data_IF_308735718380
#
_entry.id   IF_308735718380
#
_cell.length_a   1.000
_cell.length_b   1.000
_cell.length_c   1.000
_cell.angle_alpha   90.00
_cell.angle_beta   90.00
_cell.angle_gamma   90.00
#
_symmetry.space_group_name_H-M   'P 1'
#
loop_
_entity.id
_entity.type
_entity.pdbx_description
1 polymer ?
#
# COMPACT_ATOMS: atom_id res chain seq x y z
N UNK A 1 7.55 -12.81 -17.11
CA UNK A 1 6.67 -12.65 -16.84
C UNK A 1 5.25 -11.70 -17.03
N UNK A 2 4.76 -10.73 -17.83
CA UNK A 2 3.93 -10.00 -17.64
C UNK A 2 2.53 -10.25 -16.85
N UNK A 3 2.52 -9.65 -15.49
CA UNK A 3 1.41 -10.30 -14.90
C UNK A 3 0.99 -8.57 -14.29
N UNK A 4 -0.27 -8.72 -14.67
CA UNK A 4 -1.46 -7.87 -15.11
C UNK A 4 -1.19 -6.10 -15.24
N UNK A 5 -0.70 -5.57 -16.45
CA UNK A 5 -1.13 -4.62 -16.69
C UNK A 5 -1.97 -3.78 -16.87
N UNK A 6 -3.35 -4.88 -16.56
CA UNK A 6 -4.92 -4.03 -15.91
C UNK A 6 -4.63 -3.70 -14.43
N UNK A 7 -4.36 -4.15 -13.72
CA UNK A 7 -4.50 -3.87 -12.17
C UNK A 7 -3.91 -2.26 -12.11
N UNK A 8 -3.40 -1.72 -12.70
CA UNK A 8 -2.61 -0.84 -12.52
C UNK A 8 -2.76 0.57 -13.04
N UNK A 9 -4.35 0.44 -14.07
CA UNK A 9 -4.73 1.47 -15.44
C UNK A 9 -5.11 2.95 -14.26
N UNK A 10 -5.90 2.63 -13.20
CA UNK A 10 -6.60 3.85 -12.32
C UNK A 10 -5.04 4.08 -11.44
N UNK A 11 -4.16 3.58 -10.94
CA UNK A 11 -2.83 3.75 -10.45
C UNK A 11 -1.86 4.59 -10.75
N UNK A 12 -1.65 4.36 -12.72
CA UNK A 12 -0.61 5.02 -13.12
C UNK A 12 -1.60 6.27 -13.29
N UNK A 13 -2.62 6.96 -13.28
CA UNK A 13 -3.33 8.56 -13.30
C UNK A 13 -2.82 9.20 -12.04
N UNK A 14 -2.67 8.22 -11.16
CA UNK A 14 -2.11 9.27 -9.86
C UNK A 14 -0.73 8.93 -9.79
N UNK A 15 0.22 8.92 -10.29
CA UNK A 15 1.96 8.57 -10.41
C UNK A 15 2.40 10.06 -10.99
N UNK A 16 3.36 10.43 -10.26
CA UNK A 16 3.93 11.92 -10.82
C UNK A 16 4.39 11.90 -12.24
N UNK A 17 4.57 12.33 -13.31
CA UNK A 17 4.55 12.80 -14.36
C UNK A 17 5.67 12.10 -14.87
N UNK A 18 6.69 12.32 -13.91
CA UNK A 18 7.95 11.35 -14.66
C UNK A 18 7.95 10.07 -13.99
N UNK A 19 7.35 9.53 -13.45
CA UNK A 19 7.11 8.08 -13.87
C UNK A 19 5.73 7.37 -14.41
N UNK A 20 5.07 8.26 -14.73
CA UNK A 20 4.19 7.98 -15.98
C UNK A 20 4.81 7.34 -17.45
N UNK A 21 4.38 5.70 -17.62
CA UNK A 21 5.10 5.22 -18.82
C UNK A 21 5.92 4.09 -18.47
N UNK A 22 6.42 4.73 -17.17
CA UNK A 22 7.77 3.64 -16.60
C UNK A 22 6.75 2.18 -16.63
N UNK A 23 7.79 1.38 -16.61
CA UNK A 23 7.27 -0.68 -16.60
C UNK A 23 7.80 -0.73 -14.83
N UNK A 24 6.42 -1.16 -14.06
CA UNK A 24 6.63 -1.90 -12.73
C UNK A 24 7.25 -3.01 -12.51
N UNK A 25 8.48 -3.12 -11.68
CA UNK A 25 9.06 -3.95 -11.63
C UNK A 25 8.93 -4.68 -9.73
N UNK A 26 8.73 -5.97 -9.84
CA UNK A 26 8.48 -6.55 -8.88
C UNK A 26 9.93 -6.58 -7.95
N UNK A 27 9.91 -5.70 -6.92
CA UNK A 27 11.06 -5.97 -5.56
C UNK A 27 11.07 -6.80 -4.61
N UNK A 28 9.99 -6.88 -4.55
CA UNK A 28 9.86 -7.96 -2.92
C UNK A 28 8.61 -8.29 -3.30
N UNK A 29 8.17 -9.76 -2.52
CA UNK A 29 6.96 -10.24 -2.39
C UNK A 29 6.78 -10.85 -1.05
N UNK A 30 6.39 -10.68 -0.18
CA UNK A 30 5.83 -11.43 1.15
C UNK A 30 5.83 -13.03 0.64
N UNK A 31 5.08 -13.23 0.09
CA UNK A 31 4.76 -14.88 -0.63
C UNK A 31 6.51 -15.39 -1.26
N UNK A 32 6.80 -14.99 -2.22
CA UNK A 32 8.33 -14.99 -3.10
C UNK A 32 9.37 -15.07 -2.10
N UNK A 33 9.63 -14.28 -1.19
CA UNK A 33 10.70 -14.37 -0.53
C UNK A 33 10.65 -14.23 0.94
N UNK A 34 9.30 -14.49 1.80
CA UNK A 34 9.02 -15.12 2.76
C UNK A 34 9.12 -13.87 3.53
N UNK A 35 8.00 -14.50 4.92
CA UNK A 35 7.63 -14.23 6.05
C UNK A 35 8.91 -14.52 7.01
N UNK A 36 9.18 -15.65 6.92
CA UNK A 36 9.43 -16.84 7.36
C UNK A 36 8.07 -17.91 8.01
N UNK A 37 8.00 -18.55 8.26
CA UNK A 37 6.96 -19.64 7.18
C UNK A 37 6.69 -20.88 7.84
N UNK A 38 5.08 -20.79 7.85
CA UNK A 38 4.51 -22.01 7.56
C UNK A 38 3.04 -21.98 7.18
N UNK A 39 2.49 -21.07 5.91
CA UNK A 39 2.04 -21.49 4.98
C UNK A 39 -0.01 -20.33 5.40
N UNK A 40 -0.01 -19.27 5.82
CA UNK A 40 -1.29 -18.88 5.46
C UNK A 40 -2.11 -18.59 4.16
N UNK A 41 -2.88 -19.99 3.99
CA UNK A 41 -3.60 -19.87 2.90
C UNK A 41 -4.53 -18.82 3.69
N UNK A 42 -5.56 -18.21 2.78
CA UNK A 42 -6.46 -17.30 2.61
C UNK A 42 -6.04 -16.20 3.28
N UNK A 43 -6.45 -14.68 2.66
CA UNK A 43 -6.88 -13.56 3.63
C UNK A 43 -8.35 -13.53 3.90
N UNK A 44 -8.53 -13.25 4.83
CA UNK A 44 -9.73 -13.32 6.01
C UNK A 44 -10.64 -12.05 5.28
N UNK A 45 -10.64 -10.82 4.68
CA UNK A 45 -11.23 -9.41 4.50
C UNK A 45 -11.22 -8.99 2.80
N UNK A 46 -10.34 -9.38 2.47
CA UNK A 46 -10.06 -9.18 1.33
C UNK A 46 -9.58 -7.35 0.52
N UNK A 47 -9.46 -6.44 1.92
CA UNK A 47 -8.87 -5.15 1.86
C UNK A 47 -7.12 -5.38 1.01
N UNK A 48 -7.07 -4.45 0.40
CA UNK A 48 -5.95 -4.16 -0.25
C UNK A 48 -5.60 -2.71 -0.57
N UNK A 49 -4.32 -2.12 0.21
CA UNK A 49 -3.90 -0.82 0.49
C UNK A 49 -2.37 -0.54 0.28
N UNK A 50 -2.23 0.39 0.23
CA UNK A 50 -0.94 0.61 -0.22
C UNK A 50 -0.44 2.18 -0.12
N UNK A 51 0.86 2.60 -0.50
CA UNK A 51 1.20 3.99 -0.67
C UNK A 51 2.32 3.64 -2.02
N UNK A 52 2.65 5.01 -2.66
CA UNK A 52 3.50 5.30 -3.72
C UNK A 52 4.45 6.42 -2.67
N UNK A 53 5.87 6.27 -2.65
CA UNK A 53 6.91 6.87 -2.19
C UNK A 53 8.29 7.55 -3.30
N UNK A 54 8.79 8.48 -2.91
CA UNK A 54 9.26 9.27 -4.13
C UNK A 54 10.75 8.47 -3.48
N UNK A 55 11.07 8.27 -2.14
CA UNK A 55 12.22 7.90 -2.03
C UNK A 55 12.32 6.07 -1.74
N UNK A 56 13.34 5.72 -2.12
CA UNK A 56 13.46 4.14 -2.06
C UNK A 56 13.81 4.70 -0.08
N UNK A 57 12.96 3.11 0.38
CA UNK A 57 13.74 3.36 1.48
C UNK A 57 14.64 2.68 2.49
N UNK A 58 15.55 3.47 2.08
CA UNK A 58 16.57 3.34 2.98
C UNK A 58 16.77 3.55 4.11
N UNK A 59 17.01 2.12 4.70
CA UNK A 59 17.12 2.56 6.62
C UNK A 59 17.53 3.66 7.45
N UNK A 60 17.40 4.47 7.68
CA UNK A 60 18.07 6.09 8.57
C UNK A 60 17.54 5.71 9.83
N UNK A 61 18.60 6.67 10.66
CA UNK A 61 17.83 6.99 12.02
C UNK A 61 16.69 7.86 11.84
N UNK A 62 15.89 7.26 12.66
CA UNK A 62 14.09 8.11 13.13
C UNK A 62 14.19 9.74 12.08
N UNK A 63 14.60 9.49 10.69
CA UNK A 63 14.30 10.69 10.06
C UNK A 63 13.09 10.10 8.66
N UNK A 64 12.34 11.33 8.93
CA UNK A 64 11.18 11.27 8.07
C UNK A 64 11.78 11.73 6.46
N UNK A 65 11.86 10.58 5.12
CA UNK A 65 12.37 10.75 4.09
C UNK A 65 10.81 10.94 3.09
N UNK A 66 10.99 11.51 1.80
CA UNK A 66 10.25 11.59 0.97
C UNK A 66 9.89 12.99 0.44
N UNK A 67 9.33 13.12 -0.57
CA UNK A 67 8.43 14.34 -0.98
C UNK A 67 6.91 14.28 -0.99
N UNK A 68 6.56 15.63 -1.15
CA UNK A 68 4.81 15.88 -1.85
C UNK A 68 4.40 14.97 -2.67
N UNK A 69 5.29 14.08 -3.46
CA UNK A 69 4.78 13.52 -4.58
C UNK A 69 3.87 12.12 -3.89
N UNK A 70 4.58 11.62 -2.66
CA UNK A 70 4.27 10.46 -2.20
C UNK A 70 2.50 10.36 -1.90
N UNK A 71 1.57 9.17 -2.08
CA UNK A 71 0.41 9.41 -1.66
C UNK A 71 -0.11 7.65 -0.96
N UNK A 72 -0.79 7.98 -0.39
CA UNK A 72 -1.59 6.20 0.29
C UNK A 72 -2.71 6.54 -0.57
N UNK A 73 -2.90 4.73 -0.82
CA UNK A 73 -4.19 4.43 -1.39
C UNK A 73 -5.04 3.42 -1.08
N UNK A 74 -5.81 3.25 -1.16
CA UNK A 74 -6.87 1.64 -0.89
C UNK A 74 -7.23 1.44 -2.04
N UNK A 75 -7.69 0.17 -2.55
CA UNK A 75 -9.20 0.02 -3.25
C UNK A 75 -10.17 0.83 -2.40
N UNK A 76 -11.28 0.81 -3.51
CA UNK A 76 -12.29 1.41 -2.80
C UNK A 76 -14.00 0.19 -2.82
N UNK A 77 -13.59 -1.23 -2.99
CA UNK A 77 -14.15 -2.22 -2.69
C UNK A 77 -13.09 -3.56 -2.30
N UNK A 78 -13.70 -3.74 -1.20
CA UNK A 78 -12.46 -5.04 -0.60
C UNK A 78 -13.23 -6.14 -1.59
N UNK A 79 -12.38 -6.97 -1.99
CA UNK A 79 -11.91 -8.55 -2.69
C UNK A 79 -13.09 -9.22 -1.20
N UNK A 80 -14.25 -9.13 -1.20
CA UNK A 80 -15.48 -9.32 -0.31
C UNK A 80 -15.59 -10.70 -1.48
N UNK A 81 -15.94 -11.84 -0.51
CA UNK A 81 -16.13 -13.46 -0.80
C UNK A 81 -17.70 -12.83 -0.22
N UNK A 82 -18.69 -13.09 -1.19
CA UNK A 82 -20.21 -13.49 -1.24
C UNK A 82 -20.46 -14.54 -0.56
N UNK A 83 -19.88 -15.15 0.73
CA UNK A 83 -19.99 -16.86 0.65
C UNK A 83 -21.61 -16.87 1.44
N UNK A 84 -22.12 -15.43 1.87
CA UNK A 84 -23.35 -15.43 3.24
C UNK A 84 -24.11 -14.26 2.92
N UNK A 85 -25.08 -14.10 2.11
CA UNK A 85 -26.57 -13.44 1.85
C UNK A 85 -27.81 -14.24 0.70
N UNK A 86 -27.52 -15.32 0.87
CA UNK A 86 -28.56 -16.07 -0.21
C UNK A 86 -29.17 -16.66 0.48
N UNK A 87 -30.35 -15.73 1.33
CA UNK A 87 -31.66 -15.98 2.08
C UNK A 87 -32.48 -15.82 1.21
N UNK A 88 -32.41 -16.25 -0.24
CA UNK A 88 -33.96 -16.37 -1.01
C UNK A 88 -33.41 -17.62 -1.32
N UNK A 89 -34.80 -18.48 -0.23
CA UNK A 89 -35.55 -19.24 -0.97
C UNK A 89 -35.51 -20.06 -2.88
N UNK A 90 -34.72 -20.09 -3.42
CA UNK A 90 -34.41 -20.72 -4.95
C UNK A 90 -34.22 -22.11 -4.26
N UNK A 91 -34.94 -23.39 -4.12
CA UNK A 91 -35.01 -24.41 -4.26
C UNK A 91 -34.98 -24.85 -5.68
N UNK A 92 -33.42 -24.27 -6.43
CA UNK A 92 -33.20 -25.55 -6.87
C UNK A 92 -31.83 -24.52 -8.30
N UNK A 93 -30.54 -25.44 -7.94
CA UNK A 93 -29.31 -25.71 -8.91
C UNK A 93 -28.14 -24.65 -8.71
N UNK A 94 -27.18 -24.94 -8.26
CA UNK A 94 -25.83 -24.16 -8.66
C UNK A 94 -25.24 -23.78 -7.88
N UNK A 95 -24.39 -24.76 -6.83
CA UNK A 95 -23.52 -24.25 -5.76
C UNK A 95 -22.14 -23.25 -7.11
N UNK A 96 -22.55 -23.32 -8.16
CA UNK A 96 -21.50 -22.72 -8.72
C UNK A 96 -20.96 -21.19 -9.00
N UNK A 97 -21.58 -20.35 -8.84
CA UNK A 97 -21.62 -19.05 -9.51
C UNK A 97 -21.75 -17.70 -7.99
N UNK A 98 -20.95 -18.11 -7.23
CA UNK A 98 -20.55 -17.11 -5.90
C UNK A 98 -19.20 -16.12 -6.09
N UNK A 99 -18.33 -17.22 -7.28
CA UNK A 99 -17.36 -15.86 -7.74
C UNK A 99 -18.43 -15.38 -8.86
N UNK A 100 -18.57 -13.37 -8.97
CA UNK A 100 -18.63 -12.80 -10.17
C UNK A 100 -17.91 -13.54 -11.45
N UNK A 101 -18.05 -13.11 -12.32
CA UNK A 101 -17.52 -12.93 -13.66
C UNK A 101 -16.04 -12.39 -13.24
N UNK A 102 -14.98 -12.95 -13.96
CA UNK A 102 -13.46 -12.52 -13.61
C UNK A 102 -13.22 -11.18 -14.04
N UNK A 103 -13.84 -10.55 -14.65
CA UNK A 103 -14.00 -9.18 -15.71
C UNK A 103 -14.82 -8.09 -14.57
N UNK A 104 -15.67 -8.60 -14.04
CA UNK A 104 -16.50 -7.99 -12.86
C UNK A 104 -15.53 -7.78 -11.57
N UNK A 105 -14.47 -9.01 -11.21
CA UNK A 105 -13.20 -8.88 -10.52
C UNK A 105 -12.63 -7.93 -10.51
N UNK A 106 -12.19 -7.88 -11.95
CA UNK A 106 -10.90 -6.90 -12.56
C UNK A 106 -11.47 -5.55 -12.65
N UNK A 107 -12.66 -4.73 -13.12
CA UNK A 107 -13.37 -3.86 -13.43
C UNK A 107 -13.29 -3.48 -11.55
N UNK A 108 -13.88 -4.39 -10.22
CA UNK A 108 -13.92 -3.53 -9.19
C UNK A 108 -12.51 -3.22 -8.78
N UNK A 109 -11.02 -4.33 -9.08
CA UNK A 109 -10.00 -3.99 -8.50
C UNK A 109 -8.90 -2.79 -9.38
N UNK A 110 -9.92 -2.93 -10.38
CA UNK A 110 -8.91 -1.55 -10.94
C UNK A 110 -9.21 -0.33 -9.74
N UNK A 111 -10.13 -0.34 -9.47
CA UNK A 111 -10.60 1.30 -8.97
C UNK A 111 -9.84 1.65 -7.76
N UNK A 112 -9.05 2.22 -7.65
CA UNK A 112 -8.60 2.81 -6.34
C UNK A 112 -9.01 4.50 -5.81
N UNK A 113 -8.80 4.33 -4.09
CA UNK A 113 -9.09 6.17 -3.95
C UNK A 113 -7.64 6.46 -3.40
N UNK A 114 -7.09 7.44 -3.90
CA UNK A 114 -5.61 7.72 -3.86
C UNK A 114 -6.05 9.25 -2.89
N UNK A 115 -4.93 9.35 -1.59
CA UNK A 115 -4.89 10.12 -0.86
C UNK A 115 -3.51 10.85 -0.52
N UNK A 116 -3.63 11.59 -1.81
CA UNK A 116 -2.36 12.69 -1.74
C UNK A 116 -1.74 13.55 -0.84
N UNK A 117 -0.50 13.92 -0.45
CA UNK A 117 -0.32 14.77 0.68
C UNK A 117 -0.77 16.05 0.00
N UNK A 118 -0.96 16.77 0.96
CA UNK A 118 -1.36 18.35 1.35
C UNK A 118 -0.25 19.12 1.86
N UNK A 119 0.08 19.76 1.12
CA UNK A 119 1.04 20.75 1.34
C UNK A 119 0.32 21.79 2.60
N UNK A 120 -1.22 22.04 2.55
CA UNK A 120 -1.80 22.49 3.73
C UNK A 120 -1.20 22.37 4.77
N UNK A 121 -1.31 21.67 5.05
CA UNK A 121 -0.60 20.84 6.72
C UNK A 121 1.12 20.97 7.43
N UNK A 122 1.85 21.35 6.17
CA UNK A 122 3.27 21.85 5.84
C UNK A 122 4.22 21.03 6.95
N UNK A 123 3.92 19.68 6.62
CA UNK A 123 4.25 18.75 7.35
C UNK A 123 4.97 17.53 6.35
N UNK A 124 6.12 17.41 6.70
CA UNK A 124 7.02 16.66 6.22
C UNK A 124 6.84 14.70 6.55
N UNK A 125 6.17 14.67 6.97
CA UNK A 125 6.19 13.50 7.49
C UNK A 125 5.72 11.98 6.45
N UNK A 126 6.28 11.85 5.15
CA UNK A 126 5.74 11.31 4.43
C UNK A 126 6.42 9.54 4.32
N UNK A 127 7.87 8.80 5.10
CA UNK A 127 8.16 8.23 5.15
C UNK A 127 9.07 8.01 6.04
N UNK A 128 8.89 6.72 7.03
CA UNK A 128 10.42 6.85 7.66
C UNK A 128 10.57 5.51 8.38
N UNK A 129 11.91 4.81 7.59
CA UNK A 129 12.41 3.30 7.73
C UNK A 129 13.52 3.21 8.39
N UNK A 130 13.42 2.49 9.89
CA UNK A 130 14.36 2.12 10.61
C UNK A 130 14.32 0.28 10.75
N UNK A 131 15.38 0.27 11.33
CA UNK A 131 15.28 -1.46 11.47
C UNK A 131 14.51 -2.43 12.02
N UNK A 132 13.43 -1.78 12.92
CA UNK A 132 11.83 -2.15 13.17
C UNK A 132 10.61 -2.12 12.80
N UNK A 133 11.05 -0.92 12.31
CA UNK A 133 9.51 -0.34 11.37
C UNK A 133 9.32 0.33 10.57
N UNK A 134 8.54 0.22 9.37
CA UNK A 134 8.37 1.23 8.58
C UNK A 134 7.04 1.90 8.87
N UNK A 135 7.05 3.37 8.17
CA UNK A 135 6.20 4.30 8.93
C UNK A 135 5.90 4.80 7.29
N UNK A 136 4.68 5.21 7.05
CA UNK A 136 3.93 6.02 5.99
C UNK A 136 2.99 6.84 6.33
N UNK A 137 2.94 8.35 6.26
CA UNK A 137 2.39 9.07 6.66
C UNK A 137 2.63 9.24 8.59
N UNK A 138 2.46 10.72 8.65
CA UNK A 138 2.34 10.94 10.10
C UNK A 138 1.40 12.18 10.55
N UNK A 139 2.35 12.77 11.42
CA UNK A 139 1.67 14.31 11.91
C UNK A 139 1.13 13.56 13.28
N UNK A 140 0.88 14.92 13.92
CA UNK A 140 0.25 15.27 14.99
C UNK A 140 -0.68 16.84 14.82
N UNK A 141 -1.91 16.93 15.62
CA UNK A 141 -2.79 18.03 15.48
C UNK A 141 -3.19 18.34 17.01
N UNK A 142 -2.65 19.32 17.39
CA UNK A 142 -4.00 19.85 18.60
C UNK A 142 -4.63 19.74 19.08
N UNK A 143 -5.73 20.14 17.72
CA UNK A 143 -7.18 20.50 17.65
C UNK A 143 -7.83 18.90 16.69
N UNK A 144 -8.86 18.66 16.83
CA UNK A 144 -9.74 17.90 15.99
C UNK A 144 -9.95 18.41 14.37
N UNK A 145 -9.45 17.09 13.78
CA UNK A 145 -9.53 17.83 12.17
C UNK A 145 -10.74 17.06 11.04
N UNK A 146 -11.20 18.23 10.67
CA UNK A 146 -12.01 17.24 9.43
C UNK A 146 -11.20 17.28 7.72
N UNK A 147 -10.94 16.33 7.46
CA UNK A 147 -9.92 15.68 6.66
C UNK A 147 -11.06 15.70 4.98
N UNK A 148 -12.03 16.92 5.88
CA UNK A 148 -13.37 16.96 3.99
C UNK A 148 -13.47 16.06 3.01
N UNK A 149 -13.34 14.78 3.78
CA UNK A 149 -13.50 13.56 2.85
C UNK A 149 -14.69 12.70 3.44
N UNK A 150 -15.90 13.27 4.40
CA UNK A 150 -17.10 12.83 4.38
C UNK A 150 -16.85 12.11 6.17
N UNK A 151 -15.75 11.84 6.44
CA UNK A 151 -15.52 10.85 7.58
C UNK A 151 -16.22 11.69 8.57
N UNK A 152 -16.42 13.71 8.72
CA UNK A 152 -16.50 14.13 9.74
C UNK A 152 -15.28 14.55 10.69
N UNK A 153 -15.42 15.15 11.66
CA UNK A 153 -13.97 15.49 12.35
C UNK A 153 -13.76 14.48 13.50
N UNK A 154 -12.14 14.65 13.21
CA UNK A 154 -11.39 13.35 13.61
C UNK A 154 -10.72 13.97 14.85
N UNK A 155 -10.41 13.15 15.93
CA UNK A 155 -10.16 13.10 17.19
C UNK A 155 -8.36 13.18 17.44
N UNK A 156 -7.81 13.94 18.19
CA UNK A 156 -6.11 13.93 18.10
C UNK A 156 -5.83 12.94 18.10
N UNK A 157 -6.40 12.51 19.11
CA UNK A 157 -6.18 10.46 19.43
C UNK A 157 -6.23 9.88 18.53
N UNK A 158 -6.98 10.06 17.64
CA UNK A 158 -7.34 9.31 16.17
C UNK A 158 -6.14 9.38 14.95
N UNK A 159 -5.70 10.59 15.13
CA UNK A 159 -4.24 10.59 14.19
C UNK A 159 -3.23 10.09 14.72
N UNK A 160 -3.10 9.83 13.70
CA UNK A 160 -1.68 9.02 13.69
C UNK A 160 -0.88 8.44 12.28
N UNK A 161 -0.08 7.38 12.39
CA UNK A 161 0.37 7.23 11.20
C UNK A 161 -0.90 6.47 9.73
N UNK A 162 -0.64 6.89 8.88
CA UNK A 162 -1.41 6.17 7.85
C UNK A 162 -1.27 4.99 7.76
N UNK A 163 -0.14 4.23 7.56
CA UNK A 163 0.66 2.58 7.39
C UNK A 163 1.69 2.77 8.56
N UNK A 164 1.49 1.97 9.31
CA UNK A 164 2.99 1.54 10.06
C UNK A 164 2.78 -0.06 10.33
N UNK A 165 4.19 -0.87 9.69
CA UNK A 165 4.74 -2.17 10.12
C UNK A 165 5.28 -2.10 11.39
N UNK A 166 5.18 -2.97 12.20
CA UNK A 166 5.92 -2.74 13.62
C UNK A 166 6.84 -4.11 13.58
N UNK A 167 8.13 -4.27 14.72
CA UNK A 167 8.71 -5.09 15.17
C UNK A 167 9.23 -6.21 14.44
N UNK A 168 9.90 -5.52 13.45
CA UNK A 168 10.46 -6.52 12.18
C UNK A 168 10.00 -7.61 11.33
N UNK A 169 8.96 -8.22 11.95
CA UNK A 169 8.15 -9.39 11.70
C UNK A 169 7.04 -9.04 10.15
N UNK A 170 7.13 -7.58 9.75
CA UNK A 170 6.59 -7.30 8.79
C UNK A 170 4.96 -7.44 8.47
N UNK A 171 3.93 -8.38 9.36
CA UNK A 171 3.04 -8.67 9.82
C UNK A 171 2.19 -8.45 10.76
N UNK A 172 2.45 -7.32 11.76
CA UNK A 172 1.85 -6.82 12.08
C UNK A 172 1.55 -5.18 11.39
N UNK A 173 0.66 -4.89 11.41
CA UNK A 173 0.48 -3.75 10.43
C UNK A 173 -1.14 -2.69 11.10
N UNK A 174 -0.42 -1.18 11.36
CA UNK A 174 -1.90 -0.79 11.96
C UNK A 174 -1.55 0.47 10.78
N UNK A 175 -2.97 0.98 10.71
CA UNK A 175 -3.46 2.17 10.14
C UNK A 175 -4.55 2.76 10.47
N UNK A 176 -3.81 4.28 10.84
CA UNK A 176 -4.64 5.61 11.15
C UNK A 176 -4.92 6.61 10.49
N UNK A 177 -5.48 7.76 11.16
CA UNK A 177 -5.92 8.96 9.83
C UNK A 177 -4.92 9.76 10.26
N UNK A 178 -4.40 9.68 8.55
CA UNK A 178 -2.58 10.97 8.78
C UNK A 178 -3.63 11.97 7.92
N UNK A 179 -2.17 13.09 8.86
CA UNK A 179 -2.55 14.45 8.94
C UNK A 179 -1.43 14.49 7.29
N UNK A 180 -0.26 13.89 7.11
CA UNK A 180 0.24 13.65 5.85
C UNK A 180 -0.33 13.65 4.89
N UNK A 181 -1.61 13.20 4.60
CA UNK A 181 -2.51 12.58 3.49
C UNK A 181 -3.81 12.80 3.41
N UNK A 182 -4.44 13.33 4.92
CA UNK A 182 -5.40 13.76 5.10
C UNK A 182 -6.50 12.42 4.78
N UNK A 183 -5.88 11.33 5.08
CA UNK A 183 -6.00 10.06 4.77
C UNK A 183 -7.07 9.09 6.09
N UNK A 184 -8.50 8.65 5.56
CA UNK A 184 -8.74 7.72 6.85
C UNK A 184 -7.76 6.12 7.47
N UNK A 185 -8.08 5.98 8.30
CA UNK A 185 -7.53 4.73 8.49
C UNK A 185 -7.80 3.59 6.89
N UNK A 186 -6.90 3.00 6.39
CA UNK A 186 -6.54 2.42 5.28
C UNK A 186 -7.83 1.25 5.28
N UNK A 187 -7.43 0.42 6.44
CA UNK A 187 -8.74 -0.20 7.07
C UNK A 187 -10.21 -0.48 7.24
N UNK A 188 -11.20 -0.95 6.29
CA UNK A 188 -12.50 -0.57 6.95
C UNK A 188 -13.21 -1.42 7.77
N UNK A 189 -12.07 -2.31 8.60
CA UNK A 189 -12.31 -3.27 9.79
C UNK A 189 -11.91 -2.32 10.86
N UNK A 190 -10.35 -1.88 10.94
CA UNK A 190 -9.68 -1.37 11.89
C UNK A 190 -9.67 -0.05 11.88
N UNK A 191 -11.02 0.62 11.84
CA UNK A 191 -11.19 1.77 11.47
C UNK A 191 -10.89 3.00 13.01
N UNK A 192 -10.11 2.17 14.39
CA UNK A 192 -9.86 2.74 15.09
C UNK A 192 -8.10 2.59 15.27
N UNK A 193 -7.64 2.64 14.19
CA UNK A 193 -6.44 2.26 13.99
C UNK A 193 -5.44 1.16 14.64
N UNK A 194 -6.02 0.18 15.70
CA UNK A 194 -6.24 -1.22 15.81
C UNK A 194 -5.36 -2.06 15.15
N UNK A 195 -4.15 -2.90 15.65
CA UNK A 195 -2.94 -3.97 14.63
C UNK A 195 -4.27 -4.92 13.90
N UNK A 196 -3.34 -5.02 13.05
CA UNK A 196 -3.86 -6.62 12.07
C UNK A 196 -3.20 -7.16 11.47
N UNK A 197 -3.15 -8.38 10.88
CA UNK A 197 -1.99 -9.53 10.43
C UNK A 197 -2.18 -8.85 8.82
N UNK A 198 -0.81 -8.99 8.24
CA UNK A 198 -0.74 -8.89 6.79
C UNK A 198 -0.77 -10.01 6.11
N UNK A 199 -1.92 -10.16 5.29
CA UNK A 199 -1.47 -11.78 4.44
C UNK A 199 -0.38 -11.57 3.43
N UNK A 200 -0.35 -10.28 2.82
CA UNK A 200 0.86 -10.62 1.60
C UNK A 200 1.15 -8.93 1.52
N UNK A 201 2.88 -8.55 0.87
CA UNK A 201 3.01 -8.10 1.01
C UNK A 201 4.16 -7.41 -0.53
N UNK A 202 3.50 -7.12 -1.53
CA UNK A 202 4.38 -6.47 -2.47
C UNK A 202 5.06 -5.05 -2.36
N UNK A 203 6.66 -4.79 -3.03
CA UNK A 203 7.47 -3.56 -3.16
C UNK A 203 7.51 -3.61 -4.63
N UNK A 204 7.18 -2.52 -5.21
CA UNK A 204 6.76 -2.17 -6.44
C UNK A 204 7.65 -1.29 -7.01
N UNK A 205 9.04 -1.23 -7.75
CA UNK A 205 9.88 -0.11 -8.30
C UNK A 205 9.42 -0.08 -9.65
N UNK A 206 10.08 1.31 -10.02
CA UNK A 206 9.63 1.81 -11.46
C UNK A 206 11.07 1.41 -12.68
N UNK A 207 11.32 0.65 -13.46
CA UNK A 207 12.29 0.45 -14.45
C UNK A 207 11.93 1.03 -15.43
N UNK A 208 13.12 1.60 -16.48
CA UNK A 208 12.64 1.92 -17.60
C UNK A 208 12.75 0.44 -18.88
N UNK A 209 13.32 -0.40 -18.42
CA UNK A 209 13.46 -1.62 -19.03
C UNK A 209 12.36 -2.21 -19.56
N UNK A 210 12.33 -3.11 -20.49
CA UNK A 210 10.85 -3.13 -21.24
C UNK A 210 10.86 -4.56 -21.03
N UNK A 211 11.88 -5.58 -20.79
CA UNK A 211 11.77 -7.16 -20.25
C UNK A 211 12.31 -6.79 -19.05
N UNK A 212 12.18 -8.01 -18.38
CA UNK A 212 12.08 -8.81 -17.26
C UNK A 212 13.71 -8.94 -16.84
N UNK A 213 14.54 -9.16 -17.98
CA UNK A 213 15.61 -10.08 -17.98
C UNK A 213 16.59 -8.59 -18.37
N UNK A 214 16.01 -7.40 -18.95
CA UNK A 214 17.06 -6.06 -19.12
C UNK A 214 16.70 -5.30 -17.56
N UNK A 215 15.62 -5.32 -16.50
CA UNK A 215 15.51 -4.88 -15.70
C UNK A 215 16.34 -5.89 -14.78
N UNK A 216 16.34 -6.96 -14.42
CA UNK A 216 17.29 -7.88 -13.79
C UNK A 216 18.48 -7.92 -13.98
N UNK A 217 19.53 -7.44 -15.35
CA UNK A 217 20.40 -6.62 -15.12
C UNK A 217 20.99 -5.78 -14.80
N UNK A 218 19.97 -4.64 -15.37
CA UNK A 218 20.12 -2.97 -14.22
C UNK A 218 20.04 -2.80 -13.36
N UNK A 219 19.24 -3.93 -12.40
CA UNK A 219 19.39 -4.31 -10.87
C UNK A 219 20.98 -4.71 -10.40
N UNK A 220 21.23 -5.86 -11.01
CA UNK A 220 22.63 -6.45 -10.96
C UNK A 220 23.84 -5.04 -10.72
N UNK A 221 23.65 -4.13 -12.09
CA UNK A 221 24.81 -3.26 -12.06
C UNK A 221 24.73 -2.33 -11.27
N UNK A 222 23.78 -1.95 -10.78
CA UNK A 222 23.16 -0.92 -9.49
C UNK A 222 23.86 -1.23 -7.99
N UNK A 223 23.42 -2.62 -7.86
CA UNK A 223 23.98 -3.45 -6.64
C UNK A 223 25.62 -3.39 -6.28
N UNK A 224 26.15 -3.17 -7.82
CA UNK A 224 27.84 -3.58 -7.81
C UNK A 224 28.43 -2.01 -7.75
N UNK A 225 27.59 -0.76 -8.04
CA UNK A 225 28.05 0.18 -7.76
C UNK A 225 28.09 1.10 -6.72
N UNK A 226 26.80 0.80 -5.85
CA UNK A 226 25.94 1.46 -4.47
C UNK A 226 27.48 1.06 -3.25
N UNK A 227 27.92 -0.38 -3.57
CA UNK A 227 28.61 -1.18 -2.50
C UNK A 227 30.60 -0.49 -2.98
N UNK A 228 30.59 0.72 -3.66
CA UNK A 228 31.80 1.62 -4.12
C UNK A 228 31.91 2.68 -3.54
N UNK A 229 30.36 3.11 -3.41
CA UNK A 229 30.45 4.52 -3.13
C UNK A 229 30.36 5.01 -1.63
N UNK A 230 30.50 3.97 -0.46
CA UNK A 230 30.58 3.84 0.65
C UNK A 230 31.57 4.02 1.27
N UNK A 231 32.98 4.47 0.81
CA UNK A 231 34.39 4.62 1.22
C UNK A 231 34.19 5.42 2.22
N UNK A 232 34.87 5.11 3.74
CA UNK A 232 34.96 6.20 4.44
C UNK A 232 34.82 7.12 4.50
N UNK A 233 34.32 8.67 4.76
CA UNK A 233 34.28 9.77 4.62
C UNK A 233 35.50 10.14 6.21
#
# INVERSE_FOLDING_TARGET
MYYHQYKWIDFNSHLPDSKRGESFWLKYSLVRDGSSLVSLLQNIDGEVSGGFFSNSGTVQSDKYLGTGESFLWKMKQPRCVNIGNSNNNTNNGGLNDSFGTLSGQVDNEAEIEAFKSESYYCNDFHQMCTHDKIIAGGGSSSYPKDFGNGLGIISREDIGSGLMFEKGSLMEVSSSASLTYCSPPLSGIHKDGSKFELVNLEVWGFTPCRTEEEARILEYKNMFFKRHSTGPV
#
